data_IF_771066395091
#
_entry.id   IF_771066395091
#
_cell.length_a   1.000
_cell.length_b   1.000
_cell.length_c   1.000
_cell.angle_alpha   90.00
_cell.angle_beta   90.00
_cell.angle_gamma   90.00
#
_symmetry.space_group_name_H-M   'P 1'
#
loop_
_entity.id
_entity.type
_entity.pdbx_description
1 polymer ?
#
# COMPACT_ATOMS: atom_id res chain seq x y z
N UNK A 1 -1.09 -22.54 -4.98
CA UNK A 1 -1.68 -21.78 -6.05
C UNK A 1 -0.93 -20.93 -7.03
N UNK A 2 -2.03 -21.26 -8.85
CA UNK A 2 -1.62 -20.41 -9.41
C UNK A 2 -1.55 -19.16 -9.79
N UNK A 3 -0.51 -18.53 -9.41
CA UNK A 3 -0.55 -16.71 -10.09
C UNK A 3 -0.50 -16.33 -11.61
N UNK A 4 -1.25 -15.97 -12.02
CA UNK A 4 -0.88 -14.74 -12.69
C UNK A 4 -0.34 -13.77 -12.49
N UNK A 5 0.83 -13.45 -13.03
CA UNK A 5 1.48 -11.93 -12.25
C UNK A 5 1.42 -11.72 -13.47
N UNK A 6 0.71 -10.62 -13.77
CA UNK A 6 0.44 -9.53 -14.92
C UNK A 6 1.80 -8.60 -14.90
N UNK A 7 2.04 -7.58 -16.26
CA UNK A 7 2.77 -6.88 -16.39
C UNK A 7 2.86 -6.18 -15.75
N UNK A 8 2.52 -5.22 -15.04
CA UNK A 8 2.88 -4.63 -14.08
C UNK A 8 3.58 -4.32 -12.64
N UNK A 9 4.30 -3.62 -12.85
CA UNK A 9 5.35 -3.85 -11.07
C UNK A 9 3.75 -4.07 -9.61
N UNK A 10 4.83 -4.53 -8.66
CA UNK A 10 4.43 -4.33 -7.61
C UNK A 10 4.83 -4.24 -6.72
N UNK A 11 4.02 -3.75 -5.36
CA UNK A 11 4.20 -2.70 -4.42
C UNK A 11 3.91 -3.54 -3.19
N UNK A 12 5.14 -3.27 -1.75
CA UNK A 12 5.19 -3.16 -0.81
C UNK A 12 5.02 -1.98 0.10
N UNK A 13 3.61 -1.32 0.49
CA UNK A 13 3.10 -0.06 0.98
C UNK A 13 3.34 -0.13 2.61
N UNK A 14 3.48 1.11 3.35
CA UNK A 14 3.36 1.55 4.31
C UNK A 14 2.16 2.22 4.67
N UNK A 15 1.43 1.98 5.28
CA UNK A 15 0.16 3.32 5.63
C UNK A 15 0.49 3.64 6.82
N UNK A 16 -0.39 4.15 7.84
CA UNK A 16 -0.74 4.84 9.03
C UNK A 16 -2.29 5.10 9.05
N UNK A 17 -2.53 4.31 10.11
CA UNK A 17 -3.79 4.76 10.66
C UNK A 17 -3.70 6.18 11.29
N UNK A 18 -4.53 7.29 10.77
CA UNK A 18 -5.11 8.61 10.58
C UNK A 18 -6.45 8.71 10.93
N UNK A 19 -6.72 9.57 12.30
CA UNK A 19 -8.32 9.73 12.86
C UNK A 19 -8.85 10.44 11.57
N UNK A 20 -10.00 10.24 11.61
CA UNK A 20 -10.84 10.77 10.34
C UNK A 20 -9.94 10.70 9.23
N UNK A 21 -9.25 9.55 8.63
CA UNK A 21 -9.14 9.50 7.08
C UNK A 21 -8.92 8.24 7.45
N UNK A 22 -10.01 7.26 6.65
CA UNK A 22 -10.04 5.83 6.43
C UNK A 22 -9.72 5.34 5.46
N UNK A 23 -8.07 5.46 5.47
CA UNK A 23 -7.33 5.04 3.91
C UNK A 23 -6.12 4.09 4.86
N UNK A 24 -5.88 3.36 4.45
CA UNK A 24 -6.46 2.67 2.88
C UNK A 24 -8.49 2.00 3.76
N UNK A 25 -8.62 2.36 2.53
CA UNK A 25 -10.34 2.15 2.70
C UNK A 25 -10.71 0.27 2.48
N UNK A 26 -10.18 -0.23 3.22
CA UNK A 26 -10.08 -2.25 3.30
C UNK A 26 -11.18 -2.93 3.17
N UNK A 27 -12.34 -1.96 3.53
CA UNK A 27 -13.77 -2.55 3.20
C UNK A 27 -14.10 -2.02 1.84
N UNK A 28 -13.51 -1.53 0.95
CA UNK A 28 -14.02 -0.66 0.01
C UNK A 28 -12.61 -1.20 -1.52
N UNK A 29 -11.56 -1.53 -0.80
CA UNK A 29 -10.54 -2.01 -1.52
C UNK A 29 -10.36 -0.74 -2.62
N UNK A 30 -9.65 0.43 -1.50
CA UNK A 30 -9.38 1.59 -2.69
C UNK A 30 -8.07 1.93 -1.22
N UNK A 31 -7.18 2.76 -2.12
CA UNK A 31 -6.29 3.43 -1.31
C UNK A 31 -5.99 4.92 -2.21
N UNK A 32 -5.71 5.76 -1.15
CA UNK A 32 -5.09 7.18 -2.02
C UNK A 32 -3.53 7.35 -1.99
N UNK A 33 -2.80 7.60 -3.15
CA UNK A 33 -1.32 7.99 -2.46
C UNK A 33 -0.97 9.39 -3.15
N UNK A 34 -0.64 10.09 -2.66
CA UNK A 34 -0.35 11.34 -3.17
C UNK A 34 0.97 12.01 -2.92
N UNK A 35 1.05 13.12 -4.10
CA UNK A 35 2.76 13.75 -3.93
C UNK A 35 4.01 12.28 -4.67
N UNK A 36 5.09 12.18 -3.67
CA UNK A 36 6.37 11.97 -4.49
C UNK A 36 6.71 10.83 -5.18
N UNK A 37 5.26 9.20 -4.71
CA UNK A 37 4.90 8.17 -4.88
C UNK A 37 3.99 7.68 -5.90
N UNK A 38 3.57 9.19 -6.47
CA UNK A 38 2.37 8.97 -7.28
C UNK A 38 2.41 8.47 -8.52
N UNK A 39 4.09 9.37 -8.89
CA UNK A 39 4.55 8.69 -10.40
C UNK A 39 4.84 8.05 -10.50
N UNK A 40 5.39 7.03 -9.74
CA UNK A 40 5.71 6.02 -9.60
C UNK A 40 4.54 4.99 -9.76
N UNK A 41 3.17 5.24 -9.34
CA UNK A 41 2.52 4.68 -9.36
C UNK A 41 1.59 4.61 -10.26
N UNK A 42 1.88 6.20 -11.12
CA UNK A 42 1.37 5.95 -12.59
C UNK A 42 1.60 5.54 -13.66
N UNK A 43 2.97 4.97 -13.21
CA UNK A 43 4.04 5.04 -14.67
C UNK A 43 4.17 2.93 -14.46
N UNK A 44 4.38 2.53 -13.05
CA UNK A 44 4.54 1.25 -13.23
C UNK A 44 3.22 0.39 -12.77
N UNK A 45 2.42 0.82 -12.37
CA UNK A 45 1.36 -0.18 -11.58
C UNK A 45 0.35 0.24 -12.53
N UNK A 46 -0.10 -1.22 -12.56
CA UNK A 46 -1.40 -1.63 -14.00
C UNK A 46 -2.41 -2.65 -13.27
N UNK A 47 -3.54 -2.86 -13.78
CA UNK A 47 -4.32 -4.11 -14.05
C UNK A 47 -3.75 -5.49 -13.51
N UNK A 48 -3.97 -5.75 -12.26
CA UNK A 48 -3.26 -7.30 -11.65
C UNK A 48 -2.08 -6.93 -11.20
N UNK A 49 -1.62 -5.46 -11.15
CA UNK A 49 -0.36 -5.60 -10.28
C UNK A 49 -1.06 -5.89 -8.56
N UNK A 50 -0.07 -6.21 -7.52
CA UNK A 50 -0.34 -6.89 -6.68
C UNK A 50 0.60 -5.55 -5.72
N UNK A 51 -0.24 -5.41 -4.25
CA UNK A 51 -0.17 -4.43 -3.59
C UNK A 51 -0.45 -4.71 -2.18
N UNK A 52 0.83 -4.65 -1.84
CA UNK A 52 0.84 -5.56 -0.11
C UNK A 52 0.80 -3.94 1.09
N UNK A 53 -0.27 -3.89 1.76
CA UNK A 53 0.04 -2.85 2.94
C UNK A 53 0.83 -3.63 4.45
N UNK A 54 1.27 -2.78 4.81
CA UNK A 54 2.26 -3.02 6.28
C UNK A 54 2.16 -1.59 6.83
N UNK A 55 1.76 -2.10 8.15
CA UNK A 55 2.14 -0.80 9.56
C UNK A 55 2.87 -1.62 10.89
N UNK A 56 2.81 -0.71 11.79
CA UNK A 56 3.53 -0.87 13.21
C UNK A 56 1.96 -1.08 13.53
N UNK A 57 2.41 -2.75 14.50
CA UNK A 57 1.81 -3.22 15.43
C UNK A 57 2.10 -3.49 16.73
N UNK A 58 2.34 -3.11 17.60
CA UNK A 58 3.11 -3.45 18.88
C UNK A 58 4.43 -3.13 18.81
N UNK A 59 5.07 -2.24 18.34
CA UNK A 59 6.29 -1.86 18.03
C UNK A 59 6.70 -3.10 17.08
N UNK A 60 6.12 -3.82 16.29
CA UNK A 60 6.70 -4.60 15.40
C UNK A 60 5.99 -4.72 14.01
N UNK A 61 6.47 -4.94 13.23
CA UNK A 61 6.06 -4.76 11.39
C UNK A 61 5.24 -5.69 11.06
N UNK A 62 4.33 -5.47 10.53
CA UNK A 62 2.95 -6.66 9.74
C UNK A 62 2.99 -6.33 8.39
N UNK A 63 2.49 -7.46 8.03
CA UNK A 63 1.78 -7.24 6.48
C UNK A 63 0.39 -7.33 6.67
N UNK A 64 -0.48 -6.26 6.25
CA UNK A 64 -2.10 -6.05 6.92
C UNK A 64 -2.96 -6.53 5.97
N UNK A 65 -2.46 -6.20 5.06
CA UNK A 65 -3.61 -6.13 3.83
C UNK A 65 -2.78 -6.75 2.11
N UNK A 66 -3.51 -7.17 1.75
CA UNK A 66 -3.25 -7.00 0.20
C UNK A 66 -4.50 -6.99 -1.09
N UNK A 67 -3.93 -6.44 -1.82
CA UNK A 67 -5.05 -5.43 -3.32
C UNK A 67 -4.18 -6.69 -4.24
N UNK A 68 -5.09 -7.10 -5.23
CA UNK A 68 -4.81 -7.00 -6.55
C UNK A 68 -5.35 -5.82 -7.49
N UNK A 69 -4.79 -4.69 -7.94
CA UNK A 69 -5.63 -3.37 -8.51
C UNK A 69 -6.17 -4.16 -9.57
N UNK A 70 -7.12 -3.62 -9.73
CA UNK A 70 -8.50 -3.66 -10.48
C UNK A 70 -7.96 -2.26 -12.11
N UNK A 71 -8.16 -1.04 -11.17
CA UNK A 71 -7.47 0.14 -12.04
C UNK A 71 -7.02 1.38 -10.80
N UNK A 72 -6.38 2.30 -12.04
CA UNK A 72 -5.60 2.83 -11.59
C UNK A 72 -6.04 4.44 -11.77
N UNK A 73 -6.54 5.49 -11.37
CA UNK A 73 -7.72 6.03 -11.72
C UNK A 73 -6.88 7.44 -10.62
N UNK A 74 -6.82 8.78 -12.07
CA UNK A 74 -6.40 9.61 -11.06
C UNK A 74 -7.09 10.45 -9.80
N UNK A 75 -7.05 11.29 -9.10
CA UNK A 75 -7.67 11.81 -7.95
C UNK A 75 -8.57 12.97 -8.56
N UNK A 76 -7.90 13.53 -9.54
CA UNK A 76 -9.06 14.55 -9.71
C UNK A 76 -10.06 14.37 -10.19
N UNK A 77 -9.86 13.12 -11.54
CA UNK A 77 -11.02 12.35 -12.48
C UNK A 77 -12.19 12.20 -11.57
N UNK A 78 -11.41 10.95 -10.12
CA UNK A 78 -12.19 9.91 -9.22
C UNK A 78 -13.15 11.02 -8.48
N UNK A 79 -12.88 12.52 -8.31
CA UNK A 79 -13.73 13.16 -7.24
C UNK A 79 -14.83 13.73 -8.38
N UNK A 80 -14.63 13.94 -9.67
CA UNK A 80 -15.59 14.55 -9.99
C UNK A 80 -16.29 13.14 -11.14
N UNK A 81 -15.91 11.83 -10.96
CA UNK A 81 -16.93 11.02 -11.38
C UNK A 81 -17.97 10.39 -10.23
N UNK A 82 -19.07 11.35 -10.12
CA UNK A 82 -20.52 10.95 -9.40
C UNK A 82 -20.81 9.06 -9.64
N UNK A 83 -20.29 8.44 -10.49
CA UNK A 83 -20.43 6.73 -9.87
C UNK A 83 -19.17 6.36 -8.70
N UNK A 84 -18.05 7.10 -8.80
CA UNK A 84 -17.07 6.64 -8.29
C UNK A 84 -17.50 6.89 -7.05
N UNK A 85 -18.04 8.32 -6.80
CA UNK A 85 -18.14 8.69 -5.32
C UNK A 85 -19.27 8.01 -4.88
N UNK A 86 -20.53 8.11 -5.70
CA UNK A 86 -21.58 6.94 -5.45
C UNK A 86 -21.11 5.30 -4.86
N UNK A 87 -19.50 4.79 -5.20
CA UNK A 87 -19.45 3.85 -5.00
C UNK A 87 -18.68 3.53 -3.70
N UNK A 88 -17.69 4.69 -3.72
CA UNK A 88 -16.68 4.45 -2.92
C UNK A 88 -16.70 5.84 -1.39
N UNK A 89 -16.00 5.47 -0.19
CA UNK A 89 -16.09 6.70 0.59
C UNK A 89 -14.84 6.80 1.03
N UNK A 90 -13.58 6.37 0.31
CA UNK A 90 -12.64 7.04 0.68
C UNK A 90 -12.51 8.05 0.44
N UNK A 91 -11.59 9.14 0.90
CA UNK A 91 -11.49 10.36 1.40
C UNK A 91 -10.79 11.26 0.32
N UNK A 92 -9.77 10.17 -0.70
CA UNK A 92 -9.14 11.15 -1.65
C UNK A 92 -10.18 11.12 -3.02
N UNK A 93 -11.78 10.32 -2.56
CA UNK A 93 -12.77 10.02 -3.75
C UNK A 93 -13.81 11.29 -3.54
N UNK A 94 -13.93 11.06 -1.65
CA UNK A 94 -14.89 12.37 -1.97
C UNK A 94 -14.68 13.15 -0.18
N UNK A 95 -13.33 13.80 -0.38
CA UNK A 95 -12.83 14.90 0.43
C UNK A 95 -13.74 15.85 0.53
N UNK A 96 -15.21 16.17 0.45
CA UNK A 96 -16.32 17.31 0.75
C UNK A 96 -17.21 16.22 1.84
N UNK A 97 -16.94 14.70 2.08
CA UNK A 97 -16.99 14.11 3.77
C UNK A 97 -16.15 14.42 4.79
N UNK A 98 -15.03 14.99 4.27
CA UNK A 98 -13.67 14.54 5.34
C UNK A 98 -13.12 16.41 5.30
N UNK A 99 -13.56 17.33 5.74
CA UNK A 99 -13.46 18.42 5.73
C UNK A 99 -12.16 18.72 6.51
N UNK A 100 -12.34 18.26 7.68
CA UNK A 100 -11.07 17.74 8.94
C UNK A 100 -9.66 17.87 8.42
N UNK A 101 -9.55 16.75 7.61
CA UNK A 101 -8.34 15.98 6.90
C UNK A 101 -7.95 16.81 5.57
N UNK A 102 -8.93 17.27 4.51
CA UNK A 102 -8.85 18.09 3.44
C UNK A 102 -8.11 19.81 3.55
N UNK A 103 -9.03 19.83 5.25
CA UNK A 103 -8.27 21.37 5.24
C UNK A 103 -8.92 22.75 5.13
N UNK A 104 -10.39 21.92 5.06
CA UNK A 104 -11.56 23.17 4.17
C UNK A 104 -12.58 22.54 3.53
N UNK A 105 -13.28 22.85 3.03
CA UNK A 105 -14.32 22.88 2.09
C UNK A 105 -13.99 22.53 1.20
N UNK A 106 -14.16 21.47 0.65
CA UNK A 106 -13.74 21.21 -0.83
C UNK A 106 -15.28 21.55 -2.68
N UNK A 107 -14.62 22.50 -2.97
CA UNK A 107 -15.13 22.79 -4.54
C UNK A 107 -14.59 21.72 -5.61
N UNK A 108 -15.17 20.69 -6.43
CA UNK A 108 -14.76 20.67 -7.25
C UNK A 108 -14.46 21.50 -8.88
N UNK A 109 -14.84 22.76 -9.20
CA UNK A 109 -14.66 23.64 -9.43
C UNK A 109 -12.88 23.91 -9.25
N UNK A 110 -12.67 24.28 -8.00
CA UNK A 110 -11.61 24.65 -6.97
C UNK A 110 -9.88 23.56 -7.59
N UNK A 111 -10.68 21.96 -7.81
CA UNK A 111 -9.84 21.09 -8.04
C UNK A 111 -8.97 21.40 -9.36
N UNK A 112 -7.62 21.45 -8.95
CA UNK A 112 -6.68 21.59 -10.69
C UNK A 112 -6.73 20.66 -11.29
N UNK A 113 -6.76 20.23 -12.78
CA UNK A 113 -7.40 19.28 -13.29
C UNK A 113 -5.53 18.56 -13.94
N UNK A 114 -4.69 18.66 -13.04
CA UNK A 114 -3.03 18.50 -13.19
C UNK A 114 -2.78 16.95 -12.46
N UNK A 115 -1.97 16.08 -13.35
CA UNK A 115 -1.25 15.00 -13.48
C UNK A 115 -0.34 15.35 -12.31
N UNK A 116 -0.04 16.05 -11.09
CA UNK A 116 0.66 16.43 -9.74
C UNK A 116 -0.26 15.97 -8.91
N UNK A 117 -1.50 15.69 -9.07
CA UNK A 117 -2.55 15.37 -7.49
C UNK A 117 -2.40 13.74 -7.18
N UNK A 118 -3.31 13.70 -6.96
CA UNK A 118 -3.50 12.26 -6.00
C UNK A 118 -3.59 11.33 -6.88
N UNK A 119 -3.73 10.03 -6.66
CA UNK A 119 -3.88 8.74 -7.16
C UNK A 119 -4.63 7.74 -6.37
N UNK A 120 -5.53 7.75 -6.97
CA UNK A 120 -6.58 6.29 -6.29
C UNK A 120 -6.11 4.78 -6.71
N UNK A 121 -5.95 3.91 -5.80
CA UNK A 121 -5.69 2.61 -6.31
C UNK A 121 -7.04 1.90 -6.09
N UNK A 122 -7.98 1.04 -6.26
CA UNK A 122 -8.78 0.18 -6.84
C UNK A 122 -8.34 -0.62 -6.80
N UNK A 123 -8.94 -1.75 -6.00
CA UNK A 123 -8.71 -3.54 -5.77
C UNK A 123 -9.73 -4.40 -6.61
N UNK A 124 -9.39 -5.37 -7.12
CA UNK A 124 -10.29 -6.11 -7.29
C UNK A 124 -10.86 -7.02 -5.98
N UNK A 125 -12.03 -6.84 -6.27
CA UNK A 125 -12.99 -7.96 -5.27
C UNK A 125 -12.89 -9.10 -5.40
N UNK A 126 -12.86 -9.97 -6.21
CA UNK A 126 -12.33 -11.25 -6.46
C UNK A 126 -11.19 -11.88 -6.09
N UNK A 127 -10.18 -10.81 -6.46
CA UNK A 127 -8.58 -11.49 -6.78
C UNK A 127 -7.79 -10.81 -5.43
N UNK A 128 -8.40 -10.03 -4.87
CA UNK A 128 -7.73 -9.51 -3.67
C UNK A 128 -7.99 -10.29 -2.07
N UNK A 129 -6.92 -9.94 -0.88
CA UNK A 129 -7.27 -10.74 0.01
C UNK A 129 -8.15 -10.09 0.94
N UNK A 130 -7.77 -8.13 0.52
CA UNK A 130 -8.26 -7.25 1.65
C UNK A 130 -7.74 -7.06 2.41
N UNK A 131 -7.77 -7.15 3.97
CA UNK A 131 -7.64 -6.84 4.90
C UNK A 131 -7.44 -7.79 5.71
N UNK A 132 -6.03 -8.72 5.95
CA UNK A 132 -6.18 -10.02 6.59
C UNK A 132 -6.72 -10.10 8.24
N UNK A 133 -6.95 -11.12 8.18
CA UNK A 133 -7.96 -11.54 9.87
C UNK A 133 -6.73 -11.66 10.40
N UNK A 134 -5.56 -12.62 10.15
CA UNK A 134 -3.97 -12.76 11.15
C UNK A 134 -3.07 -11.82 10.30
N UNK A 135 -2.88 -10.40 10.84
CA UNK A 135 -1.81 -9.76 9.76
C UNK A 135 -0.23 -11.12 10.18
N UNK A 136 0.53 -11.01 8.64
CA UNK A 136 1.60 -11.42 8.73
C UNK A 136 2.63 -10.90 9.28
N UNK A 137 3.63 -11.20 9.94
CA UNK A 137 4.82 -10.55 10.99
C UNK A 137 5.79 -10.42 9.52
N UNK A 138 6.29 -9.25 9.57
CA UNK A 138 7.47 -8.78 9.21
C UNK A 138 8.40 -9.18 9.49
N UNK A 139 9.15 -10.04 9.78
CA UNK A 139 10.26 -10.64 10.99
C UNK A 139 11.75 -10.41 9.78
N UNK A 140 12.80 -10.88 10.53
CA UNK A 140 14.13 -10.90 10.22
C UNK A 140 13.84 -11.95 9.08
N UNK A 141 13.23 -13.19 9.46
CA UNK A 141 13.18 -14.47 8.33
C UNK A 141 12.69 -13.75 6.97
N UNK A 142 11.22 -13.41 7.33
CA UNK A 142 10.91 -12.94 5.72
C UNK A 142 11.55 -12.00 5.32
N UNK A 143 12.12 -10.97 5.91
CA UNK A 143 12.33 -9.29 5.70
C UNK A 143 14.10 -10.42 4.92
N UNK A 144 14.69 -10.98 5.22
CA UNK A 144 16.10 -11.21 4.40
C UNK A 144 15.62 -11.71 2.65
N UNK A 145 14.25 -12.67 2.77
CA UNK A 145 13.82 -12.85 1.18
C UNK A 145 13.15 -11.93 0.16
N UNK A 146 12.95 -10.67 0.93
CA UNK A 146 12.61 -9.67 -0.10
C UNK A 146 13.94 -9.20 -0.52
N UNK A 147 13.62 -9.32 -1.71
CA UNK A 147 14.62 -8.80 -2.97
C UNK A 147 14.27 -7.06 -3.53
N UNK A 148 13.11 -6.77 -3.08
CA UNK A 148 12.49 -5.67 -3.93
C UNK A 148 13.83 -4.70 -5.26
N UNK A 149 12.19 -4.30 -6.25
CA UNK A 149 13.11 -3.91 -7.60
C UNK A 149 14.21 -3.24 -7.95
N UNK A 150 14.38 -2.38 -7.08
CA UNK A 150 15.79 -1.58 -7.23
C UNK A 150 17.24 -2.32 -6.23
N UNK A 151 17.48 -3.67 -5.89
CA UNK A 151 17.81 -4.31 -5.43
C UNK A 151 18.59 -3.85 -4.13
N UNK A 152 17.67 -3.00 -3.52
CA UNK A 152 18.20 -2.50 -1.73
C UNK A 152 17.52 -2.94 -0.79
N UNK A 153 18.23 -4.84 -0.33
CA UNK A 153 17.14 -5.27 0.16
C UNK A 153 17.47 -4.85 1.65
N UNK A 154 16.41 -5.56 2.53
CA UNK A 154 16.28 -4.96 4.22
C UNK A 154 17.93 -5.75 4.71
N UNK A 155 18.76 -4.73 5.00
CA UNK A 155 20.07 -4.86 5.78
C UNK A 155 19.99 -4.82 6.93
N UNK A 156 20.55 -6.34 7.67
CA UNK A 156 20.34 -6.29 9.52
C UNK A 156 21.56 -6.36 9.90
N UNK A 157 21.66 -6.22 11.10
CA UNK A 157 22.75 -5.63 11.83
C UNK A 157 24.05 -4.24 11.75
N UNK A 158 22.66 -3.89 11.66
CA UNK A 158 22.84 -2.43 11.36
C UNK A 158 24.06 -1.93 12.74
N UNK A 159 24.89 -1.11 12.63
CA UNK A 159 25.07 -0.22 13.78
C UNK A 159 25.57 1.05 13.59
N UNK A 160 24.71 1.64 14.36
CA UNK A 160 24.50 3.35 13.79
C UNK A 160 25.69 4.14 13.93
N UNK A 161 25.43 5.23 13.71
CA UNK A 161 26.96 6.00 14.54
C UNK A 161 27.62 6.64 15.41
N UNK A 162 26.41 5.88 16.64
CA UNK A 162 26.35 6.19 18.18
C UNK A 162 26.78 4.79 18.29
N UNK A 163 27.51 3.74 18.06
CA UNK A 163 27.74 2.44 18.21
C UNK A 163 26.82 1.58 18.57
N UNK A 164 25.71 2.08 18.61
CA UNK A 164 24.17 1.17 18.98
C UNK A 164 23.92 0.20 17.72
N UNK A 165 23.54 -0.98 18.17
CA UNK A 165 23.30 -1.95 17.10
C UNK A 165 21.64 -1.61 16.58
N UNK A 166 21.39 -1.40 15.75
CA UNK A 166 19.46 -0.86 15.34
C UNK A 166 19.10 -2.64 15.71
N UNK A 167 17.68 -2.41 15.76
CA UNK A 167 16.83 -3.75 16.28
C UNK A 167 16.38 -3.84 14.88
N UNK A 168 15.73 -5.59 14.59
CA UNK A 168 15.30 -5.94 13.55
C UNK A 168 14.30 -5.18 12.83
N UNK A 169 13.11 -4.80 13.74
CA UNK A 169 12.47 -3.48 13.60
C UNK A 169 12.50 -2.41 13.13
N UNK A 170 13.80 -1.76 13.42
CA UNK A 170 14.25 0.05 13.07
C UNK A 170 14.44 -0.93 11.58
N UNK A 171 15.61 -1.83 11.05
CA UNK A 171 16.32 -1.93 9.89
C UNK A 171 15.66 -2.04 9.17
N UNK A 172 13.96 -3.06 9.30
CA UNK A 172 12.56 -3.29 8.49
C UNK A 172 12.30 -1.88 8.29
N UNK A 173 11.56 -1.15 9.27
CA UNK A 173 10.82 -0.16 9.05
C UNK A 173 11.70 1.20 8.34
N UNK A 174 13.29 0.93 8.27
CA UNK A 174 13.75 2.09 7.80
C UNK A 174 13.59 2.01 6.22
N UNK A 175 13.85 0.48 5.94
CA UNK A 175 13.99 -0.11 4.44
C UNK A 175 12.76 0.47 4.30
N UNK A 176 11.31 0.19 4.55
CA UNK A 176 10.38 -0.15 3.79
C UNK A 176 9.40 1.56 4.20
N UNK A 177 10.17 2.53 4.87
CA UNK A 177 9.58 3.40 5.42
C UNK A 177 8.63 4.38 3.88
N UNK A 178 9.36 4.38 2.38
CA UNK A 178 8.75 4.66 1.73
C UNK A 178 8.60 3.55 1.21
N UNK A 179 7.58 3.33 0.23
CA UNK A 179 6.87 2.25 -0.32
C UNK A 179 8.20 1.70 -1.48
N UNK A 180 8.03 0.32 -1.60
CA UNK A 180 8.55 -0.69 -2.53
C UNK A 180 8.35 -0.72 -3.69
N UNK A 181 8.43 -0.39 -4.72
CA UNK A 181 8.50 -1.61 -6.15
C UNK A 181 8.90 -2.91 -5.71
N UNK A 182 8.29 -4.47 -5.55
CA UNK A 182 8.64 -5.58 -5.02
C UNK A 182 8.72 -6.28 -6.06
N UNK A 183 9.77 -7.29 -6.68
CA UNK A 183 9.77 -8.23 -7.47
C UNK A 183 8.35 -9.25 -7.34
N UNK A 184 8.73 -10.12 -9.03
CA UNK A 184 7.42 -11.67 -9.10
C UNK A 184 8.04 -12.23 -7.56
N UNK A 185 9.08 -12.74 -7.45
CA UNK A 185 9.62 -13.17 -6.41
C UNK A 185 9.01 -12.65 -4.85
N UNK A 186 9.60 -11.83 -4.81
CA UNK A 186 8.94 -11.39 -3.68
C UNK A 186 7.02 -11.54 -3.41
N UNK A 187 6.66 -11.12 -4.33
CA UNK A 187 4.88 -11.62 -4.17
C UNK A 187 4.13 -13.06 -3.89
N UNK A 188 5.41 -13.91 -4.44
CA UNK A 188 5.54 -15.08 -4.60
C UNK A 188 5.85 -15.78 -2.96
N UNK A 189 7.09 -14.94 -2.06
CA UNK A 189 7.18 -15.33 -0.84
C UNK A 189 6.20 -14.83 -0.16
N UNK A 190 5.76 -13.55 -0.12
CA UNK A 190 4.43 -13.10 0.68
C UNK A 190 3.41 -14.19 0.50
N UNK A 191 2.80 -14.61 -0.49
CA UNK A 191 1.82 -15.15 -0.52
C UNK A 191 2.19 -16.66 0.02
N UNK A 192 2.87 -17.16 -0.11
CA UNK A 192 3.65 -18.16 0.77
C UNK A 192 3.66 -18.56 2.62
N UNK A 193 4.14 -17.65 2.31
CA UNK A 193 4.20 -16.45 4.00
C UNK A 193 2.33 -16.38 4.78
N UNK A 194 1.97 -16.28 3.68
CA UNK A 194 0.41 -15.60 4.20
C UNK A 194 -0.41 -17.36 4.40
N UNK A 195 0.03 -17.84 3.28
CA UNK A 195 -0.99 -18.85 2.83
C UNK A 195 -0.75 -20.29 4.48
N UNK A 196 0.75 -19.71 4.72
CA UNK A 196 1.73 -21.25 6.06
C UNK A 196 0.95 -20.67 6.98
N UNK A 197 0.53 -19.44 7.10
CA UNK A 197 -0.02 -19.02 8.43
C UNK A 197 -1.88 -19.12 8.42
N UNK A 198 -2.72 -19.47 7.64
CA UNK A 198 -4.23 -19.67 7.09
C UNK A 198 -4.09 -21.23 7.41
N UNK A 199 -2.70 -21.92 6.99
CA UNK A 199 -2.93 -23.70 7.06
C UNK A 199 -2.36 -23.97 8.44
N UNK A 200 -2.10 -23.21 9.37
CA UNK A 200 -1.48 -23.31 10.67
C UNK A 200 -3.09 -23.50 11.69
N UNK A 201 -3.62 -22.72 11.45
CA UNK A 201 -4.90 -22.34 12.29
C UNK A 201 -6.29 -23.70 11.96
#
# INVERSE_FOLDING_TARGET
MNFKLDEGKHILCRYREIEDHPDPCFKELTYGECYYFAPTIREHIKAGSHYFFQTTINKQRYITAHYVVEKVVEGCEARRDNKLKKKYKNPHIRPEEHPIWWGGSYDPEDDPMTDDGDIIIIGDKKRSLGKLKTPLLLDRELGKKLEFESGNKIKFDIIDKNGNKLTDTACISSCTRVPRLITKNDVITLFNAISLMYNKE
#
